data_IF_212472639455
#
_entry.id   IF_212472639455
#
_cell.length_a   1.000
_cell.length_b   1.000
_cell.length_c   1.000
_cell.angle_alpha   90.00
_cell.angle_beta   90.00
_cell.angle_gamma   90.00
#
_symmetry.space_group_name_H-M   'P 1'
#
loop_
_entity.id
_entity.type
_entity.pdbx_description
1 polymer ?
#
# COMPACT_ATOMS: atom_id res chain seq x y z
N UNK A 1 -4.16 19.23 -28.47
CA UNK A 1 -4.36 18.73 -27.47
C UNK A 1 -3.73 17.00 -27.56
N UNK A 2 -4.05 16.36 -26.71
CA UNK A 2 -3.08 15.34 -26.31
C UNK A 2 -1.55 15.60 -25.60
N UNK A 3 -1.33 15.47 -24.49
CA UNK A 3 0.37 15.28 -23.82
C UNK A 3 0.29 13.83 -22.76
N UNK A 4 0.88 13.18 -23.31
CA UNK A 4 1.33 11.73 -23.14
C UNK A 4 2.48 12.58 -22.39
N UNK A 5 2.27 11.70 -21.24
CA UNK A 5 3.40 11.73 -20.62
C UNK A 5 4.05 10.75 -20.40
N UNK A 6 6.07 10.49 -20.82
CA UNK A 6 6.49 9.47 -21.36
C UNK A 6 7.30 9.23 -20.07
N UNK A 7 7.19 7.81 -20.45
CA UNK A 7 8.47 6.99 -19.47
C UNK A 7 8.15 5.72 -18.41
N UNK A 8 6.82 5.08 -19.01
CA UNK A 8 6.65 3.67 -18.21
C UNK A 8 6.23 2.84 -19.18
N UNK A 9 7.14 1.98 -19.61
CA UNK A 9 7.43 0.94 -20.30
C UNK A 9 7.75 -0.25 -19.32
N UNK A 10 6.35 -1.11 -18.80
CA UNK A 10 6.85 -2.04 -17.76
C UNK A 10 6.79 -3.19 -19.38
N UNK A 11 8.30 -3.68 -19.43
CA UNK A 11 8.75 -4.79 -19.90
C UNK A 11 8.78 -5.18 -18.49
N UNK A 12 7.68 -6.61 -19.06
CA UNK A 12 7.11 -7.94 -18.11
C UNK A 12 7.66 -9.24 -19.02
N UNK A 13 9.03 -9.65 -18.54
CA UNK A 13 9.62 -10.87 -19.02
C UNK A 13 10.26 -11.61 -17.90
N UNK A 14 9.35 -12.55 -17.22
CA UNK A 14 9.15 -13.91 -17.07
C UNK A 14 10.79 -14.14 -15.96
N UNK A 15 10.05 -14.27 -14.51
CA UNK A 15 10.04 -15.49 -13.94
C UNK A 15 9.07 -15.36 -12.96
N UNK A 16 8.34 -16.34 -12.10
CA UNK A 16 6.74 -16.23 -11.90
C UNK A 16 6.98 -15.70 -9.83
N UNK A 17 7.85 -15.67 -9.33
CA UNK A 17 7.66 -16.05 -8.12
C UNK A 17 8.60 -14.81 -7.45
N UNK A 18 9.33 -14.30 -7.36
CA UNK A 18 10.18 -13.57 -6.95
C UNK A 18 11.02 -11.99 -7.53
N UNK A 19 9.67 -11.17 -7.15
CA UNK A 19 9.89 -9.71 -7.20
C UNK A 19 11.04 -9.60 -5.98
N UNK A 20 12.44 -9.40 -6.35
CA UNK A 20 13.58 -9.05 -5.01
C UNK A 20 14.40 -8.08 -5.91
N UNK A 21 14.23 -6.71 -5.38
CA UNK A 21 15.01 -5.50 -5.29
C UNK A 21 14.17 -4.47 -6.40
N UNK A 22 13.70 -3.34 -6.11
CA UNK A 22 13.93 -2.39 -7.28
C UNK A 22 14.73 -1.98 -7.56
N UNK A 23 15.97 -1.74 -8.41
CA UNK A 23 17.56 -1.20 -8.90
C UNK A 23 16.86 0.38 -9.12
N UNK A 24 17.97 1.37 -8.45
CA UNK A 24 17.38 2.71 -8.33
C UNK A 24 17.72 3.49 -9.65
N UNK A 25 16.56 3.60 -10.14
CA UNK A 25 16.67 4.97 -11.10
C UNK A 25 16.48 6.61 -9.80
N UNK A 26 16.21 7.35 -10.60
CA UNK A 26 16.65 8.55 -9.05
C UNK A 26 15.31 9.08 -8.51
N UNK A 27 15.26 8.57 -7.55
CA UNK A 27 13.99 8.68 -7.05
C UNK A 27 13.42 7.76 -5.78
N UNK A 28 14.19 6.74 -5.49
CA UNK A 28 13.94 6.12 -4.35
C UNK A 28 13.72 6.01 -3.00
N UNK A 29 12.39 5.59 -2.08
CA UNK A 29 12.30 6.01 -1.07
C UNK A 29 12.29 5.01 0.11
N UNK A 30 12.93 4.60 1.00
CA UNK A 30 12.74 2.92 2.06
C UNK A 30 11.76 3.07 2.46
N UNK A 31 10.58 1.84 2.18
CA UNK A 31 9.42 1.95 2.48
C UNK A 31 9.84 1.21 4.20
N UNK A 32 11.12 0.83 4.73
CA UNK A 32 10.77 1.03 5.91
C UNK A 32 11.86 2.11 6.54
N UNK A 33 11.34 2.56 8.11
CA UNK A 33 12.53 3.44 8.62
C UNK A 33 13.79 3.06 9.02
N UNK A 34 14.58 3.63 9.14
CA UNK A 34 16.35 3.03 9.35
C UNK A 34 16.20 2.45 10.30
N UNK A 35 15.62 2.07 11.20
CA UNK A 35 15.61 1.04 12.66
C UNK A 35 14.73 -0.08 12.47
N UNK A 36 14.25 -0.17 11.23
CA UNK A 36 13.56 -1.72 10.79
C UNK A 36 14.90 -2.54 9.65
N UNK A 37 15.08 -3.21 10.15
CA UNK A 37 16.10 -3.68 9.29
C UNK A 37 15.81 -4.42 7.54
N UNK A 38 16.07 -3.98 6.43
CA UNK A 38 16.01 -4.42 5.41
C UNK A 38 16.13 -5.54 5.22
N UNK A 39 16.37 -6.58 5.45
CA UNK A 39 17.31 -7.65 5.45
C UNK A 39 16.57 -8.60 4.81
N UNK A 40 16.87 -9.58 4.21
CA UNK A 40 16.17 -11.13 3.63
C UNK A 40 14.87 -11.24 4.08
N UNK A 41 13.51 -10.78 4.23
CA UNK A 41 12.48 -10.84 4.84
C UNK A 41 11.54 -9.74 4.67
N UNK A 42 12.22 -8.77 3.93
CA UNK A 42 11.27 -7.81 3.34
C UNK A 42 10.33 -7.66 2.07
N UNK A 43 9.35 -8.20 2.70
CA UNK A 43 8.48 -8.74 1.11
C UNK A 43 7.69 -7.52 1.43
N UNK A 44 7.22 -6.46 0.30
CA UNK A 44 6.10 -5.92 -0.19
C UNK A 44 5.32 -6.81 -1.14
N UNK A 45 3.79 -6.25 -0.94
CA UNK A 45 2.77 -7.25 -1.07
C UNK A 45 1.76 -6.93 -1.92
N UNK A 46 0.76 -5.49 -1.48
CA UNK A 46 0.49 -4.39 -2.15
C UNK A 46 0.83 -2.99 -1.91
N UNK A 47 0.61 -2.14 -2.76
CA UNK A 47 0.62 -0.65 -3.09
C UNK A 47 -0.72 -0.22 -3.77
N UNK A 48 -1.37 0.69 -2.84
CA UNK A 48 -2.78 1.52 -3.04
C UNK A 48 -1.97 3.18 -3.13
N UNK A 49 -2.36 3.98 -4.45
CA UNK A 49 -2.35 5.25 -4.43
C UNK A 49 -4.15 5.99 -3.85
N UNK A 50 -4.10 6.78 -2.95
CA UNK A 50 -5.18 7.18 -2.24
C UNK A 50 -5.71 7.77 -3.54
N UNK A 51 -7.52 8.03 -3.48
CA UNK A 51 -8.02 8.59 -4.47
C UNK A 51 -7.71 10.03 -4.66
N UNK A 52 -7.53 10.62 -4.30
CA UNK A 52 -6.74 12.14 -4.60
C UNK A 52 -5.39 12.30 -4.84
N UNK A 53 -4.72 11.33 -5.22
CA UNK A 53 -3.24 11.20 -5.92
C UNK A 53 -1.89 11.90 -4.86
N UNK A 54 -2.25 12.22 -3.69
CA UNK A 54 -1.29 12.76 -3.13
C UNK A 54 -0.91 11.57 -2.30
N UNK A 55 -0.86 10.42 -2.02
CA UNK A 55 -0.56 9.74 -1.01
C UNK A 55 -0.75 8.37 -1.35
N UNK A 56 0.82 7.50 -1.36
CA UNK A 56 0.63 6.26 -1.40
C UNK A 56 0.86 5.58 -0.05
N UNK A 57 0.56 4.37 -0.62
CA UNK A 57 0.41 2.92 0.94
C UNK A 57 0.63 2.19 0.29
N UNK A 58 2.19 1.45 1.33
CA UNK A 58 2.41 -0.25 0.94
C UNK A 58 2.71 -0.97 2.07
N UNK A 59 1.88 -2.10 2.14
CA UNK A 59 2.27 -3.32 3.30
C UNK A 59 3.47 -3.82 3.06
N UNK A 60 4.00 -3.79 4.20
CA UNK A 60 5.34 -5.41 4.27
C UNK A 60 4.97 -6.28 5.11
N UNK A 61 5.36 -7.38 4.36
CA UNK A 61 4.85 -8.51 5.17
C UNK A 61 5.71 -8.83 5.92
N UNK A 62 6.95 -8.92 5.92
CA UNK A 62 8.24 -9.34 6.94
C UNK A 62 7.95 -8.83 7.82
N UNK A 63 7.11 -7.30 8.22
CA UNK A 63 7.22 -6.41 9.46
C UNK A 63 5.95 -6.11 10.07
N UNK A 64 5.26 -6.96 9.13
CA UNK A 64 3.68 -6.82 9.19
C UNK A 64 3.28 -4.87 9.89
N UNK A 65 3.62 -4.23 8.77
CA UNK A 65 3.44 -2.75 8.62
C UNK A 65 3.01 -2.27 7.72
N UNK A 66 2.44 -0.87 7.87
CA UNK A 66 2.00 -0.21 6.54
C UNK A 66 2.78 1.11 6.43
N UNK A 67 3.67 1.32 5.19
CA UNK A 67 3.79 2.49 5.06
C UNK A 67 3.24 3.61 3.84
N UNK A 68 2.63 4.81 4.72
CA UNK A 68 1.92 5.70 4.20
C UNK A 68 4.02 6.96 3.43
N UNK A 69 2.82 7.21 2.28
CA UNK A 69 4.45 8.39 1.60
C UNK A 69 2.99 9.21 0.90
N UNK A 70 3.72 10.47 1.47
CA UNK A 70 3.16 11.81 0.67
C UNK A 70 3.97 11.87 -0.84
N UNK A 71 3.08 12.26 -2.02
CA UNK A 71 3.17 12.66 -3.10
C UNK A 71 3.82 13.94 -3.25
N UNK A 72 4.86 14.35 -3.64
CA UNK A 72 5.36 15.49 -4.16
C UNK A 72 4.69 16.02 -5.41
N UNK A 73 4.06 17.12 -5.88
CA UNK A 73 3.15 17.59 -6.74
C UNK A 73 3.84 17.60 -7.86
N UNK A 74 5.00 18.51 -7.86
CA UNK A 74 5.59 19.35 -8.23
C UNK A 74 7.40 18.06 -9.13
N UNK A 75 8.18 17.28 -8.28
CA UNK A 75 8.60 16.56 -8.18
C UNK A 75 8.18 15.17 -8.54
N UNK A 76 7.28 14.45 -8.45
CA UNK A 76 7.09 13.38 -8.06
C UNK A 76 7.31 12.52 -6.82
N UNK A 77 8.75 12.88 -6.27
CA UNK A 77 8.94 12.13 -4.90
C UNK A 77 8.22 11.87 -3.44
N UNK A 78 8.56 10.55 -3.88
CA UNK A 78 7.78 10.18 -2.22
C UNK A 78 8.51 11.00 -1.13
N UNK A 79 8.04 10.79 0.16
CA UNK A 79 8.21 11.21 1.05
C UNK A 79 7.50 10.21 2.39
N UNK A 80 7.94 9.96 3.27
CA UNK A 80 7.39 9.27 4.40
C UNK A 80 6.74 9.68 4.94
N UNK A 81 5.65 9.85 5.16
CA UNK A 81 4.73 10.20 6.24
C UNK A 81 4.54 9.64 7.84
N UNK A 82 4.50 7.98 7.38
CA UNK A 82 3.82 7.18 8.53
C UNK A 82 4.57 5.91 8.00
N UNK A 83 5.16 5.38 9.06
CA UNK A 83 4.93 3.54 9.66
C UNK A 83 4.10 3.34 10.59
N UNK A 84 3.05 2.61 10.53
CA UNK A 84 2.29 2.03 11.33
C UNK A 84 1.97 0.00 10.88
N UNK A 85 2.11 -0.25 12.67
CA UNK A 85 1.77 -1.55 12.74
C UNK A 85 0.64 -2.09 12.00
N UNK A 86 0.69 -3.14 11.79
CA UNK A 86 -0.89 -3.94 11.34
C UNK A 86 -0.57 -5.04 12.91
N UNK A 87 -2.01 -4.84 13.07
CA UNK A 87 -2.23 -6.29 14.40
C UNK A 87 -2.46 -7.36 13.08
N UNK A 88 -1.66 -8.76 13.49
CA UNK A 88 -1.64 -10.00 13.25
C UNK A 88 -0.76 -9.77 12.13
N UNK A 89 -0.96 -11.06 11.31
CA UNK A 89 0.19 -11.91 10.60
C UNK A 89 -0.09 -11.80 8.94
N UNK A 90 1.02 -11.03 8.38
CA UNK A 90 1.04 -11.63 6.59
C UNK A 90 -0.49 -10.52 5.53
N UNK A 91 -0.06 -9.35 6.14
CA UNK A 91 -0.94 -8.34 5.07
C UNK A 91 -1.04 -8.94 3.93
N UNK A 92 -1.56 -8.83 3.21
CA UNK A 92 -1.56 -9.25 1.85
C UNK A 92 -2.05 -8.29 0.71
N UNK A 93 -3.29 -8.11 0.78
CA UNK A 93 -4.46 -7.01 0.02
C UNK A 93 -4.21 -5.73 0.77
N UNK A 94 -4.66 -4.60 -0.10
CA UNK A 94 -5.43 -4.06 0.60
C UNK A 94 -6.08 -2.92 -0.41
N UNK A 95 -6.86 -1.83 0.02
CA UNK A 95 -7.73 -0.85 -0.80
C UNK A 95 -8.20 -0.05 -0.19
N UNK A 96 -9.03 1.22 -1.30
CA UNK A 96 -9.54 2.34 -0.05
C UNK A 96 -10.85 2.09 -0.27
N UNK A 97 -11.94 2.84 0.18
CA UNK A 97 -13.08 3.49 -0.07
C UNK A 97 -13.58 4.24 -1.46
N UNK A 98 -14.15 4.03 -1.86
CA UNK A 98 -14.58 5.13 -2.99
C UNK A 98 -14.03 6.37 -2.96
N UNK A 99 -14.36 7.14 -1.34
CA UNK A 99 -14.49 8.37 -1.07
C UNK A 99 -13.10 8.61 -0.11
N UNK A 100 -11.98 7.89 -0.44
CA UNK A 100 -10.81 7.35 0.23
C UNK A 100 -10.92 7.54 1.57
N UNK A 101 -11.91 7.51 2.70
CA UNK A 101 -11.70 7.92 4.01
C UNK A 101 -11.27 6.59 5.06
N UNK A 102 -11.55 5.45 4.11
CA UNK A 102 -11.12 4.16 4.84
C UNK A 102 -10.13 3.42 4.22
N UNK A 103 -9.29 2.85 4.58
CA UNK A 103 -8.09 1.86 4.46
C UNK A 103 -8.62 0.46 4.82
N UNK A 104 -9.15 -0.59 3.61
CA UNK A 104 -9.26 -1.97 4.52
C UNK A 104 -7.77 -2.81 3.83
N UNK A 105 -7.13 -3.75 4.81
CA UNK A 105 -6.49 -4.62 4.97
C UNK A 105 -6.33 -6.06 5.26
N UNK A 106 -6.32 -6.76 4.17
CA UNK A 106 -6.32 -8.16 4.33
C UNK A 106 -5.45 -8.62 5.05
N UNK A 107 -5.72 -9.50 6.17
CA UNK A 107 -4.42 -10.10 7.05
C UNK A 107 -4.82 -11.71 6.72
N UNK A 108 -4.07 -11.88 5.88
CA UNK A 108 -4.08 -13.61 5.71
C UNK A 108 -3.82 -14.41 6.31
N UNK A 109 -3.14 -14.18 7.53
CA UNK A 109 -3.02 -15.61 8.67
C UNK A 109 -4.01 -15.04 9.37
N UNK A 110 -4.24 -13.85 9.92
CA UNK A 110 -4.96 -14.28 11.27
C UNK A 110 -6.65 -13.77 10.61
N UNK A 111 -7.01 -14.48 9.45
CA UNK A 111 -8.20 -14.53 8.70
C UNK A 111 -9.17 -13.42 9.42
N UNK A 112 -8.42 -12.32 8.73
CA UNK A 112 -9.22 -11.09 8.91
C UNK A 112 -9.00 -9.63 8.32
N UNK A 113 -10.17 -9.13 7.89
CA UNK A 113 -9.76 -7.97 7.23
C UNK A 113 -10.34 -6.94 8.11
N UNK A 114 -9.31 -5.89 8.25
CA UNK A 114 -8.68 -4.85 9.26
C UNK A 114 -9.50 -3.78 8.25
N UNK A 115 -9.91 -2.41 9.40
CA UNK A 115 -10.48 -1.39 8.79
C UNK A 115 -9.75 -0.14 9.63
N UNK A 116 -9.15 0.85 8.85
CA UNK A 116 -8.19 1.51 9.49
C UNK A 116 -8.97 3.12 8.32
N UNK A 117 -9.13 4.15 9.58
CA UNK A 117 -9.60 5.78 8.99
C UNK A 117 -8.58 6.14 8.48
N UNK A 118 -8.29 7.00 7.31
CA UNK A 118 -7.89 8.19 6.40
C UNK A 118 -8.01 9.41 7.47
N UNK A 119 -6.81 10.15 7.85
CA UNK A 119 -7.16 11.60 8.40
C UNK A 119 -6.85 12.43 6.96
N UNK A 120 -7.16 13.59 7.09
CA UNK A 120 -6.95 14.77 6.23
C UNK A 120 -5.41 15.22 5.57
N UNK A 121 -4.58 14.44 6.54
CA UNK A 121 -3.06 14.06 5.96
C UNK A 121 -2.23 12.67 5.39
N UNK A 122 -3.62 12.28 5.02
CA UNK A 122 -2.89 10.51 4.70
C UNK A 122 -1.96 9.89 5.71
N UNK A 123 -2.50 9.89 6.97
CA UNK A 123 -2.14 9.28 8.37
C UNK A 123 -3.26 8.56 8.09
N UNK A 124 -2.99 6.87 8.75
CA UNK A 124 -3.57 5.83 8.92
C UNK A 124 -4.14 6.00 10.41
N UNK A 125 -5.30 5.82 10.60
CA UNK A 125 -6.03 5.45 11.71
C UNK A 125 -6.49 4.31 12.30
N UNK A 126 -5.46 3.00 12.90
CA UNK A 126 -6.84 2.34 13.42
C UNK A 126 -7.89 2.33 13.49
N UNK A 127 -8.74 1.34 13.56
CA UNK A 127 -10.84 1.55 13.63
C UNK A 127 -10.75 0.10 14.66
N UNK A 128 -11.51 0.29 15.35
CA UNK A 128 -11.72 -1.51 16.20
C UNK A 128 -12.86 -2.57 15.34
N UNK A 129 -13.40 -1.74 14.35
CA UNK A 129 -13.61 -2.52 13.17
C UNK A 129 -12.67 -3.64 12.57
N UNK A 130 -13.11 -4.56 12.27
CA UNK A 130 -12.94 -5.75 11.67
C UNK A 130 -13.74 -6.98 11.47
N UNK A 131 -13.61 -7.71 10.35
CA UNK A 131 -14.32 -8.40 9.57
C UNK A 131 -13.31 -10.08 9.45
N UNK A 132 -14.27 -11.07 10.18
CA UNK A 132 -13.77 -12.06 10.18
C UNK A 132 -13.66 -12.68 8.44
N UNK A 133 -12.79 -13.12 8.16
CA UNK A 133 -12.67 -13.72 6.59
C UNK A 133 -11.71 -14.82 6.58
N UNK A 134 -12.03 -15.77 6.09
CA UNK A 134 -10.65 -16.60 6.34
C UNK A 134 -9.45 -16.62 4.65
N UNK A 135 -8.90 -16.29 5.69
CA UNK A 135 -7.22 -16.52 4.29
C UNK A 135 -7.60 -15.08 3.30
N UNK A 136 -7.82 -13.92 3.68
CA UNK A 136 -8.19 -13.27 2.59
C UNK A 136 -6.36 -12.51 1.97
N UNK A 137 -6.87 -12.47 0.58
CA UNK A 137 -5.22 -12.31 0.22
C UNK A 137 -5.65 -11.08 -1.08
N UNK A 138 -7.01 -10.79 -1.45
CA UNK A 138 -7.09 -9.33 -2.23
C UNK A 138 -8.48 -9.02 -1.85
N UNK A 139 -8.32 -7.77 -1.60
CA UNK A 139 -9.95 -6.76 -1.46
C UNK A 139 -10.14 -6.05 -2.89
N UNK A 140 -11.33 -5.63 -3.49
CA UNK A 140 -11.37 -4.63 -4.35
C UNK A 140 -12.99 -3.92 -4.01
N UNK A 141 -13.25 -2.87 -3.94
CA UNK A 141 -14.46 -1.98 -4.19
C UNK A 141 -15.07 -2.52 -5.65
N UNK A 142 -16.04 -3.18 -4.92
CA UNK A 142 -16.95 -2.94 -6.25
C UNK A 142 -18.43 -2.29 -6.31
N UNK A 143 -18.16 -1.22 -7.50
CA UNK A 143 -18.91 0.27 -7.51
C UNK A 143 -20.09 0.12 -7.31
N UNK A 144 -21.16 0.13 -6.18
CA UNK A 144 -22.43 0.22 -6.67
C UNK A 144 -22.37 1.35 -7.73
N UNK A 145 -23.13 1.45 -8.97
CA UNK A 145 -23.82 2.23 -9.73
C UNK A 145 -24.44 2.52 -8.88
N UNK A 146 -25.04 4.14 -8.48
CA UNK A 146 -26.30 4.94 -8.74
C UNK A 146 -27.41 4.15 -9.18
N UNK A 147 -28.44 3.80 -8.70
CA UNK A 147 -30.05 3.38 -9.59
C UNK A 147 -30.16 4.50 -10.16
#
# INVERSE_FOLDING_TARGET
MASGIPGLQLHADCCPWCLSSMDVSPGTVDVLPENLNGGSGVLLSDLRVHPTGKYVYTLVRGHNVVSAFAVDEVSGRLRRIQTATINGISPKGCTFSPDGRFFYIAVSVSNEVQVWAVDANGILVPTEETAAVPRPSAITMVGMTPP
#
